data_IF_099975652962
#
_entry.id   IF_099975652962
#
_cell.length_a   1.000
_cell.length_b   1.000
_cell.length_c   1.000
_cell.angle_alpha   90.00
_cell.angle_beta   90.00
_cell.angle_gamma   90.00
#
_symmetry.space_group_name_H-M   'P 1'
#
loop_
_entity.id
_entity.type
_entity.pdbx_description
1 polymer ?
#
# COMPACT_ATOMS: atom_id res chain seq x y z
N UNK A 1 17.09 -5.92 3.31
CA UNK A 1 15.89 -5.55 3.07
C UNK A 1 15.14 -6.75 2.80
N UNK A 2 14.60 -7.46 3.41
CA UNK A 2 13.34 -8.56 2.84
C UNK A 2 11.68 -8.31 3.01
N UNK A 3 10.76 -8.53 2.65
CA UNK A 3 9.47 -9.27 2.67
C UNK A 3 8.56 -9.70 3.43
N UNK A 4 7.50 -9.20 3.82
CA UNK A 4 6.91 -10.11 4.89
C UNK A 4 5.96 -11.61 4.13
N UNK A 5 5.90 -12.08 4.77
CA UNK A 5 6.42 -13.61 3.90
C UNK A 5 8.01 -14.69 3.78
N UNK A 6 8.67 -13.30 3.24
CA UNK A 6 9.83 -14.10 2.56
C UNK A 6 10.64 -14.59 4.40
N UNK A 7 11.80 -15.68 4.07
CA UNK A 7 12.92 -15.84 4.52
C UNK A 7 14.39 -15.56 4.21
N UNK A 8 15.06 -15.80 5.33
CA UNK A 8 16.39 -14.98 5.25
C UNK A 8 17.43 -16.26 5.79
N UNK A 9 18.57 -16.56 5.58
CA UNK A 9 19.32 -17.03 6.39
C UNK A 9 20.36 -16.17 6.63
N UNK A 10 20.73 -16.59 7.87
CA UNK A 10 21.86 -15.95 8.64
C UNK A 10 22.87 -16.74 9.55
N UNK A 11 24.33 -16.79 9.32
CA UNK A 11 25.78 -17.55 9.46
C UNK A 11 26.36 -16.67 10.62
N UNK A 12 26.29 -17.52 11.34
CA UNK A 12 27.37 -17.14 12.47
C UNK A 12 28.28 -17.81 12.66
N UNK A 13 29.86 -17.61 12.69
CA UNK A 13 31.32 -17.98 12.67
C UNK A 13 31.72 -18.00 14.35
N UNK A 14 31.59 -18.82 14.84
CA UNK A 14 32.51 -18.56 16.08
C UNK A 14 34.22 -19.48 16.10
N UNK A 15 35.05 -18.86 16.47
CA UNK A 15 35.82 -19.13 16.20
C UNK A 15 36.93 -19.20 17.62
N UNK A 16 37.60 -20.02 18.31
CA UNK A 16 38.08 -20.24 19.34
C UNK A 16 39.86 -19.66 19.18
N UNK A 17 40.33 -19.03 19.69
CA UNK A 17 41.85 -19.04 19.33
C UNK A 17 43.02 -18.91 20.30
N UNK A 18 41.87 -19.79 21.21
CA UNK A 18 42.86 -20.23 22.17
C UNK A 18 43.74 -21.67 22.25
N UNK A 19 44.61 -21.82 22.97
CA UNK A 19 44.79 -23.53 23.46
C UNK A 19 44.23 -24.06 23.88
N UNK A 20 43.19 -23.93 24.57
CA UNK A 20 42.38 -25.11 25.36
C UNK A 20 41.02 -25.11 24.76
N UNK A 21 40.50 -26.32 24.40
CA UNK A 21 38.84 -26.40 24.27
C UNK A 21 37.83 -25.63 25.30
N UNK A 22 37.12 -25.17 23.96
CA UNK A 22 35.76 -24.59 25.19
C UNK A 22 35.41 -25.66 25.87
N UNK A 23 34.79 -25.23 27.33
CA UNK A 23 33.50 -26.11 27.59
C UNK A 23 32.23 -26.15 26.70
N UNK A 24 31.27 -26.25 27.16
CA UNK A 24 29.88 -26.27 26.32
C UNK A 24 29.33 -24.19 26.10
N UNK A 25 29.27 -24.37 25.09
CA UNK A 25 28.56 -22.93 24.42
C UNK A 25 27.00 -22.74 24.27
N UNK A 26 26.44 -22.26 25.02
CA UNK A 26 24.97 -21.86 24.27
C UNK A 26 24.67 -20.67 23.77
N UNK A 27 24.53 -20.59 22.55
CA UNK A 27 24.05 -19.26 22.09
C UNK A 27 23.46 -19.50 21.47
N UNK A 28 22.86 -18.09 22.45
CA UNK A 28 21.31 -17.56 22.31
C UNK A 28 21.30 -16.09 21.07
N UNK A 29 20.45 -16.17 19.68
CA UNK A 29 20.33 -15.20 19.34
C UNK A 29 18.97 -14.28 20.04
N UNK A 30 19.78 -12.86 19.65
CA UNK A 30 18.69 -12.00 20.54
C UNK A 30 18.11 -11.15 19.39
N UNK A 31 17.34 -11.19 18.82
CA UNK A 31 16.21 -10.45 17.83
C UNK A 31 15.05 -10.20 18.92
N UNK A 32 14.46 -8.88 17.96
CA UNK A 32 13.16 -8.51 18.23
C UNK A 32 12.55 -9.08 17.24
N UNK A 33 12.44 -9.89 16.68
CA UNK A 33 11.93 -10.41 14.94
C UNK A 33 10.77 -11.38 15.80
N UNK A 34 9.36 -11.11 15.84
CA UNK A 34 8.75 -12.18 16.06
C UNK A 34 8.38 -13.39 15.62
N UNK A 35 8.39 -14.04 16.18
CA UNK A 35 8.67 -15.99 15.85
C UNK A 35 10.22 -16.66 15.78
N UNK A 36 11.00 -15.56 15.74
CA UNK A 36 12.29 -16.07 15.79
C UNK A 36 13.05 -16.33 16.75
N UNK A 37 13.49 -17.53 17.34
CA UNK A 37 14.23 -17.80 18.64
C UNK A 37 15.22 -19.09 18.38
N UNK A 38 16.24 -18.26 17.68
CA UNK A 38 17.11 -19.14 17.81
C UNK A 38 18.30 -19.88 18.86
N UNK A 39 18.93 -21.20 19.17
CA UNK A 39 19.39 -21.20 19.87
C UNK A 39 20.59 -22.72 19.63
N UNK A 40 21.44 -22.70 19.87
CA UNK A 40 22.74 -23.30 19.72
C UNK A 40 23.63 -23.88 20.93
N UNK A 41 23.54 -25.23 21.00
CA UNK A 41 24.53 -25.57 21.75
C UNK A 41 25.55 -26.50 21.23
N UNK A 42 27.00 -26.25 21.38
CA UNK A 42 28.20 -26.53 20.99
C UNK A 42 29.30 -26.63 21.63
N UNK A 43 30.65 -27.32 21.71
CA UNK A 43 31.69 -26.67 21.81
C UNK A 43 32.93 -26.51 21.09
N UNK A 44 34.28 -25.92 21.28
CA UNK A 44 35.21 -25.53 20.27
C UNK A 44 36.09 -26.14 20.96
N UNK A 45 36.78 -26.84 19.59
CA UNK A 45 38.14 -27.66 19.99
C UNK A 45 39.15 -26.65 20.22
N UNK A 46 40.69 -26.47 20.50
CA UNK A 46 41.58 -25.60 20.22
C UNK A 46 41.75 -25.13 19.24
N UNK A 47 41.67 -23.71 18.54
CA UNK A 47 41.66 -23.25 17.32
C UNK A 47 40.76 -23.62 16.03
N UNK A 48 39.82 -24.24 17.21
CA UNK A 48 38.50 -24.93 16.21
C UNK A 48 37.79 -23.62 15.81
N UNK A 49 36.71 -23.97 14.82
CA UNK A 49 35.73 -23.17 14.37
C UNK A 49 34.66 -24.07 14.93
N UNK A 50 32.91 -23.25 14.83
CA UNK A 50 31.73 -24.01 14.93
C UNK A 50 30.68 -22.47 14.32
N UNK A 51 30.00 -23.18 12.99
CA UNK A 51 29.50 -22.49 11.98
C UNK A 51 27.40 -22.92 12.33
N UNK A 52 27.32 -21.99 12.71
CA UNK A 52 25.88 -21.84 13.00
C UNK A 52 24.76 -21.09 11.81
N UNK A 53 23.97 -21.62 11.54
CA UNK A 53 22.88 -21.17 10.61
C UNK A 53 21.50 -21.54 10.95
N UNK A 54 20.99 -20.14 11.05
CA UNK A 54 19.97 -19.95 11.25
C UNK A 54 18.52 -19.33 10.21
N UNK A 55 17.81 -19.74 10.26
CA UNK A 55 16.67 -19.37 9.05
C UNK A 55 15.79 -18.41 9.81
N UNK A 56 15.34 -16.89 9.69
CA UNK A 56 15.06 -16.30 9.77
C UNK A 56 13.90 -15.77 8.78
N UNK A 57 12.43 -15.78 9.60
CA UNK A 57 10.90 -15.61 8.75
C UNK A 57 10.41 -13.98 9.22
N UNK A 58 10.15 -13.50 8.42
CA UNK A 58 9.93 -12.43 8.20
C UNK A 58 8.29 -12.18 8.21
N UNK A 59 7.57 -12.41 9.77
CA UNK A 59 6.10 -12.43 9.84
C UNK A 59 5.65 -11.12 9.58
N UNK A 60 6.16 -9.99 9.88
CA UNK A 60 5.48 -8.48 10.17
C UNK A 60 6.49 -7.86 9.52
N UNK A 61 5.81 -6.42 9.14
CA UNK A 61 6.88 -5.53 8.29
C UNK A 61 7.03 -4.43 9.44
N UNK A 62 8.64 -3.70 9.54
CA UNK A 62 9.25 -3.15 10.31
C UNK A 62 10.96 -2.88 10.08
N UNK A 63 11.38 -2.69 11.65
CA UNK A 63 12.84 -2.72 11.53
C UNK A 63 13.00 -3.36 12.65
N UNK A 64 13.95 -4.52 12.34
CA UNK A 64 14.57 -5.49 13.00
C UNK A 64 15.74 -5.62 13.46
N UNK A 65 16.44 -5.85 14.71
CA UNK A 65 17.87 -6.09 15.29
C UNK A 65 18.57 -7.08 14.77
N UNK A 66 19.10 -7.42 14.25
CA UNK A 66 20.10 -8.72 13.73
C UNK A 66 21.56 -8.99 14.60
N UNK A 67 22.20 -10.27 14.24
CA UNK A 67 23.75 -10.28 14.89
C UNK A 67 23.69 -10.09 16.12
N UNK A 68 23.00 -9.91 17.12
CA UNK A 68 23.64 -9.82 18.03
C UNK A 68 22.85 -11.78 18.62
N UNK A 69 24.38 -11.71 19.96
CA UNK A 69 24.61 -13.00 20.13
C UNK A 69 24.38 -13.45 21.48
N UNK A 70 23.90 -13.87 22.31
CA UNK A 70 24.03 -13.74 23.62
C UNK A 70 25.03 -15.62 24.22
N UNK A 71 26.08 -15.37 24.19
CA UNK A 71 26.42 -16.69 24.77
C UNK A 71 26.83 -17.17 25.85
N UNK A 72 26.61 -18.06 26.44
CA UNK A 72 26.84 -18.82 27.85
C UNK A 72 27.79 -19.93 28.30
N UNK A 73 28.87 -20.19 28.62
CA UNK A 73 29.74 -20.58 28.40
C UNK A 73 30.09 -21.54 30.17
N UNK A 74 29.59 -22.66 30.38
CA UNK A 74 29.24 -23.25 31.69
C UNK A 74 29.86 -24.07 31.53
N UNK A 75 31.32 -24.61 32.47
CA UNK A 75 32.22 -25.38 32.59
C UNK A 75 31.70 -26.75 33.37
N UNK A 76 32.02 -28.12 32.91
CA UNK A 76 31.59 -29.33 32.44
C UNK A 76 31.18 -29.99 34.39
N UNK A 77 31.38 -29.15 35.42
CA UNK A 77 30.90 -29.04 36.64
C UNK A 77 29.43 -28.17 36.95
N UNK A 78 29.35 -27.12 36.20
CA UNK A 78 28.26 -26.36 36.64
C UNK A 78 28.38 -25.16 37.52
N UNK A 79 29.91 -25.22 38.02
CA UNK A 79 30.56 -24.18 38.99
C UNK A 79 30.78 -22.74 38.45
N UNK A 80 31.19 -22.52 37.54
CA UNK A 80 31.75 -21.81 36.60
C UNK A 80 30.36 -21.17 35.12
N UNK A 81 30.35 -19.98 35.16
CA UNK A 81 28.96 -19.60 34.03
C UNK A 81 29.78 -18.22 33.98
N UNK A 82 30.12 -18.14 32.02
CA UNK A 82 30.51 -16.73 31.42
C UNK A 82 28.87 -16.26 30.85
N UNK A 83 29.07 -15.11 30.89
CA UNK A 83 27.96 -14.87 29.95
C UNK A 83 28.62 -13.46 29.26
N UNK A 84 28.99 -14.03 27.73
CA UNK A 84 29.20 -12.77 26.54
C UNK A 84 28.36 -12.35 25.67
N UNK A 85 28.38 -11.14 25.41
CA UNK A 85 27.41 -10.98 24.26
C UNK A 85 28.24 -10.62 22.99
N UNK A 86 27.98 -10.96 22.17
CA UNK A 86 28.97 -10.76 20.89
C UNK A 86 27.78 -10.31 19.62
N UNK A 87 27.74 -8.78 19.12
CA UNK A 87 26.97 -8.96 17.78
C UNK A 87 27.71 -7.65 17.23
N UNK A 88 27.26 -6.97 16.07
CA UNK A 88 27.47 -5.24 15.92
C UNK A 88 26.15 -4.60 15.37
N UNK A 89 25.07 -4.79 16.33
CA UNK A 89 24.00 -3.77 15.64
C UNK A 89 23.68 -4.12 14.27
N UNK A 90 23.49 -5.07 13.80
CA UNK A 90 22.89 -4.94 12.54
C UNK A 90 21.12 -4.96 12.44
N UNK A 91 21.06 -4.03 11.56
CA UNK A 91 19.17 -4.14 11.34
C UNK A 91 18.49 -4.27 9.79
N UNK A 92 17.93 -4.77 10.01
CA UNK A 92 16.88 -5.38 8.68
C UNK A 92 15.48 -4.64 8.93
N UNK A 93 15.17 -3.93 7.63
CA UNK A 93 14.03 -3.58 7.36
C UNK A 93 13.19 -4.45 6.52
N UNK A 94 11.95 -5.27 7.03
CA UNK A 94 11.08 -5.93 6.83
C UNK A 94 9.86 -4.85 5.72
N UNK A 95 9.44 -5.37 4.33
CA UNK A 95 9.01 -4.31 3.50
C UNK A 95 7.53 -4.87 3.80
N UNK A 96 6.37 -4.37 3.92
CA UNK A 96 5.21 -4.79 3.70
C UNK A 96 4.42 -5.99 2.40
N UNK A 97 3.92 -6.38 2.97
CA UNK A 97 3.32 -7.65 1.97
C UNK A 97 2.27 -6.83 0.74
N UNK A 98 2.68 -6.88 -0.47
CA UNK A 98 1.85 -6.36 -1.51
C UNK A 98 0.94 -7.15 -2.49
N UNK A 99 -0.42 -7.11 -2.95
CA UNK A 99 -1.03 -7.72 -3.19
C UNK A 99 -0.78 -6.81 -4.76
N UNK A 100 -1.08 -8.08 -5.92
CA UNK A 100 -1.73 -7.56 -7.58
C UNK A 100 -3.14 -7.23 -7.53
N UNK A 101 -3.37 -5.79 -7.74
CA UNK A 101 -4.33 -5.03 -8.08
C UNK A 101 -4.62 -5.01 -9.52
N UNK A 102 -4.90 -5.52 -10.51
CA UNK A 102 -4.67 -5.41 -11.80
C UNK A 102 -5.64 -4.52 -12.08
N UNK A 103 -7.32 -4.57 -11.95
CA UNK A 103 -8.63 -3.89 -11.71
C UNK A 103 -8.44 -2.86 -10.98
N UNK A 104 -7.25 -2.40 -10.22
CA UNK A 104 -7.77 -0.77 -9.05
C UNK A 104 -7.62 0.38 -10.94
N UNK A 105 -8.71 1.13 -10.32
CA UNK A 105 -8.34 2.21 -11.06
C UNK A 105 -8.98 3.47 -9.87
N UNK A 106 -7.53 4.45 -10.09
CA UNK A 106 -7.59 5.47 -9.66
C UNK A 106 -8.95 6.45 -9.20
N UNK A 107 -9.83 6.17 -11.11
CA UNK A 107 -10.56 7.40 -11.26
C UNK A 107 -11.51 5.73 -12.52
N UNK A 108 -12.89 5.47 -11.59
CA UNK A 108 -13.27 4.36 -12.81
C UNK A 108 -13.79 5.27 -14.05
N UNK A 109 -14.12 4.88 -14.83
CA UNK A 109 -14.79 4.94 -16.11
C UNK A 109 -16.34 5.64 -15.62
N UNK A 110 -16.44 7.21 -16.23
CA UNK A 110 -17.99 7.50 -16.40
C UNK A 110 -18.69 6.57 -17.29
N UNK A 111 -20.27 6.05 -17.32
CA UNK A 111 -20.71 6.08 -18.12
C UNK A 111 -20.94 6.84 -19.35
N UNK A 112 -20.85 6.88 -20.23
CA UNK A 112 -21.39 8.34 -21.94
C UNK A 112 -22.77 8.62 -21.39
N UNK A 113 -22.77 9.70 -20.83
CA UNK A 113 -24.39 10.21 -20.24
C UNK A 113 -24.44 10.85 -19.56
N UNK A 114 -23.64 11.13 -18.35
CA UNK A 114 -23.16 11.66 -17.34
C UNK A 114 -22.54 13.23 -17.67
N UNK A 115 -23.19 14.50 -17.63
CA UNK A 115 -22.42 15.86 -18.19
C UNK A 115 -21.30 15.54 -17.84
N UNK A 116 -20.32 15.91 -18.72
CA UNK A 116 -18.97 16.57 -17.90
C UNK A 116 -18.80 17.66 -17.72
N UNK A 117 -18.78 18.34 -17.01
CA UNK A 117 -18.08 19.78 -16.28
C UNK A 117 -16.81 19.15 -17.26
N UNK A 118 -16.16 19.81 -17.68
CA UNK A 118 -15.03 19.80 -18.08
C UNK A 118 -13.84 19.73 -18.12
N UNK A 119 -13.51 18.32 -17.28
CA UNK A 119 -11.86 18.20 -16.75
C UNK A 119 -10.80 18.07 -18.10
N UNK A 120 -9.97 18.79 -17.78
CA UNK A 120 -9.28 19.11 -19.04
C UNK A 120 -8.32 17.69 -19.00
N UNK A 121 -8.91 16.88 -19.70
CA UNK A 121 -7.74 15.33 -19.87
C UNK A 121 -7.33 16.03 -20.96
N UNK A 122 -5.66 15.91 -20.95
CA UNK A 122 -4.85 16.14 -21.41
C UNK A 122 -5.14 15.08 -22.77
N UNK A 123 -5.80 15.33 -23.71
CA UNK A 123 -6.45 14.33 -25.28
C UNK A 123 -5.26 13.78 -25.74
N UNK A 124 -4.81 12.69 -25.33
CA UNK A 124 -3.42 11.78 -26.24
C UNK A 124 -4.17 11.34 -26.88
N UNK A 125 -4.05 12.21 -28.41
CA UNK A 125 -4.87 12.15 -29.65
C UNK A 125 -4.34 10.53 -30.33
N UNK A 126 -4.20 9.56 -29.60
CA UNK A 126 -3.69 8.32 -30.27
C UNK A 126 -5.27 7.30 -30.07
N UNK A 127 -5.97 7.60 -31.63
CA UNK A 127 -6.84 6.43 -31.96
C UNK A 127 -6.78 5.62 -32.07
N UNK A 128 -7.21 4.14 -31.03
CA UNK A 128 -6.35 2.90 -31.31
C UNK A 128 -7.00 2.38 -32.57
N UNK A 129 -8.55 2.45 -33.11
CA UNK A 129 -9.04 2.09 -34.45
C UNK A 129 -9.48 2.90 -35.00
N UNK A 130 -9.34 2.30 -36.35
CA UNK A 130 -10.59 3.04 -37.18
C UNK A 130 -11.64 2.76 -37.36
N UNK A 131 -12.93 2.77 -37.52
CA UNK A 131 -13.99 1.65 -37.99
C UNK A 131 -15.13 2.47 -38.76
N UNK A 132 -15.90 1.64 -39.62
CA UNK A 132 -17.20 2.46 -40.38
C UNK A 132 -17.72 3.54 -39.75
N UNK A 133 -18.10 4.34 -39.94
CA UNK A 133 -18.97 4.87 -39.24
C UNK A 133 -20.57 5.06 -38.95
N UNK A 134 -21.36 4.84 -38.17
CA UNK A 134 -22.33 3.96 -37.60
C UNK A 134 -23.37 5.24 -37.16
N UNK A 135 -24.66 5.22 -38.05
CA UNK A 135 -25.72 6.32 -37.50
C UNK A 135 -25.74 6.75 -35.72
N UNK A 136 -25.37 8.02 -35.27
CA UNK A 136 -25.27 8.38 -33.88
C UNK A 136 -23.67 9.22 -33.54
N UNK A 137 -23.09 8.35 -34.62
CA UNK A 137 -21.52 8.47 -34.28
C UNK A 137 -21.39 10.29 -34.49
N UNK A 138 -20.22 10.71 -33.46
CA UNK A 138 -20.08 12.16 -33.74
C UNK A 138 -19.23 12.44 -35.25
N UNK A 139 -19.82 13.51 -35.63
CA UNK A 139 -18.72 13.84 -36.77
C UNK A 139 -17.34 14.35 -36.73
N UNK A 140 -17.53 15.02 -35.69
CA UNK A 140 -16.29 15.56 -34.99
C UNK A 140 -14.70 14.71 -34.85
N UNK A 141 -15.11 13.45 -34.82
CA UNK A 141 -14.10 12.36 -34.86
C UNK A 141 -13.53 11.53 -36.06
N UNK A 142 -14.25 12.20 -37.30
CA UNK A 142 -13.84 11.24 -38.92
C UNK A 142 -12.39 11.59 -39.37
N UNK A 143 -12.20 10.22 -39.24
CA UNK A 143 -10.79 10.23 -39.79
C UNK A 143 -10.50 10.54 -41.38
N UNK A 144 -11.01 11.34 -41.65
CA UNK A 144 -10.11 12.34 -42.74
C UNK A 144 -9.93 11.73 -43.59
N UNK A 145 -8.15 11.39 -43.56
CA UNK A 145 -7.44 10.23 -44.46
C UNK A 145 -7.61 9.11 -44.45
N UNK A 146 -8.35 8.34 -43.69
CA UNK A 146 -8.78 7.17 -43.96
C UNK A 146 -10.03 7.19 -44.40
N UNK A 147 -11.16 7.61 -44.85
CA UNK A 147 -11.81 8.54 -45.02
C UNK A 147 -11.97 8.92 -46.71
N UNK A 148 -10.81 9.44 -47.23
CA UNK A 148 -10.37 9.87 -48.29
C UNK A 148 -9.66 8.68 -48.72
N UNK A 149 -9.34 7.58 -48.48
CA UNK A 149 -8.61 6.20 -49.20
C UNK A 149 -9.48 5.21 -49.06
N UNK A 150 -10.51 5.35 -48.35
CA UNK A 150 -11.65 4.19 -48.31
C UNK A 150 -12.74 4.49 -49.26
N UNK A 151 -13.43 5.70 -49.37
CA UNK A 151 -14.42 6.24 -49.82
C UNK A 151 -15.79 6.34 -48.88
N UNK A 152 -15.48 5.31 -47.91
CA UNK A 152 -16.19 5.38 -47.20
C UNK A 152 -15.85 6.12 -45.62
N UNK A 153 -17.07 6.57 -45.17
CA UNK A 153 -16.45 7.81 -44.01
C UNK A 153 -16.50 6.91 -42.54
N UNK A 154 -14.61 7.14 -42.05
CA UNK A 154 -14.20 6.07 -40.89
C UNK A 154 -14.11 7.27 -39.88
N UNK A 155 -14.66 6.65 -38.99
CA UNK A 155 -14.70 6.79 -37.74
C UNK A 155 -13.68 6.90 -36.49
N UNK A 156 -12.78 7.87 -35.82
CA UNK A 156 -11.69 7.44 -34.82
C UNK A 156 -12.53 6.51 -33.94
N UNK A 157 -12.34 5.59 -33.75
CA UNK A 157 -12.87 4.47 -32.26
C UNK A 157 -12.14 4.52 -31.22
N UNK A 158 -12.36 5.35 -30.15
CA UNK A 158 -11.18 5.42 -29.02
C UNK A 158 -11.96 4.61 -28.08
N UNK A 159 -10.97 3.00 -27.95
CA UNK A 159 -11.15 2.23 -27.26
C UNK A 159 -11.53 2.22 -25.84
N UNK A 160 -12.72 2.38 -25.31
CA UNK A 160 -13.13 3.03 -23.72
C UNK A 160 -12.15 1.91 -23.15
N UNK A 161 -11.88 0.66 -23.19
CA UNK A 161 -10.53 -0.04 -22.25
C UNK A 161 -9.36 0.87 -22.22
N UNK A 162 -9.08 1.47 -23.00
CA UNK A 162 -7.92 2.43 -23.18
C UNK A 162 -7.70 4.27 -23.04
N UNK A 163 -8.81 4.37 -22.74
CA UNK A 163 -8.88 5.86 -22.06
C UNK A 163 -7.91 5.58 -20.46
N UNK A 164 -6.88 5.56 -20.94
CA UNK A 164 -5.81 6.22 -20.27
C UNK A 164 -5.97 7.60 -19.75
N UNK A 165 -6.31 7.54 -18.68
CA UNK A 165 -6.63 9.37 -18.06
C UNK A 165 -4.74 8.94 -17.56
N UNK A 166 -3.72 9.29 -18.34
CA UNK A 166 -2.43 9.82 -17.99
C UNK A 166 -2.68 10.61 -17.04
N UNK A 167 -2.78 10.29 -15.74
CA UNK A 167 -1.98 10.98 -14.66
C UNK A 167 -0.49 11.25 -14.49
N UNK A 168 -0.34 12.49 -14.36
CA UNK A 168 0.96 12.72 -14.29
C UNK A 168 1.73 11.97 -13.17
N UNK A 169 0.96 12.79 -12.18
CA UNK A 169 1.28 12.04 -10.48
C UNK A 169 0.26 11.51 -9.91
N UNK A 170 0.64 10.47 -8.79
CA UNK A 170 -0.07 9.86 -7.85
C UNK A 170 0.04 10.22 -6.93
N UNK A 171 -1.03 10.15 -6.09
CA UNK A 171 -0.37 10.78 -4.98
C UNK A 171 -1.18 9.66 -3.53
N UNK A 172 -0.26 8.94 -2.94
CA UNK A 172 -1.63 7.89 -2.12
C UNK A 172 -0.88 8.77 -0.47
N UNK A 173 -2.44 8.54 -0.04
CA UNK A 173 -2.27 9.36 1.57
C UNK A 173 -3.15 7.74 2.29
N UNK A 174 -2.41 8.43 3.24
CA UNK A 174 -2.34 6.94 4.01
C UNK A 174 -2.96 7.70 5.41
N UNK A 175 -3.82 7.38 6.33
CA UNK A 175 -4.45 7.96 7.66
C UNK A 175 -4.30 6.71 8.09
N UNK A 176 -3.48 7.22 9.49
CA UNK A 176 -2.40 6.26 10.56
C UNK A 176 -3.15 7.02 12.07
N UNK A 177 -3.81 8.06 11.66
CA UNK A 177 -3.55 8.95 13.18
C UNK A 177 -4.74 8.09 13.86
N UNK A 178 -4.80 7.84 15.28
CA UNK A 178 -5.24 7.30 16.35
C UNK A 178 -6.72 7.29 16.21
N UNK A 179 -7.50 8.53 15.74
CA UNK A 179 -8.64 8.33 15.58
C UNK A 179 -9.20 7.59 14.57
N UNK A 180 -8.54 6.96 13.84
CA UNK A 180 -9.16 6.46 12.50
C UNK A 180 -8.95 5.07 12.62
N UNK A 181 -8.16 4.63 13.43
CA UNK A 181 -7.92 2.97 13.53
C UNK A 181 -8.42 2.17 14.66
N UNK A 182 -8.79 1.11 13.90
CA UNK A 182 -9.75 -0.13 14.98
C UNK A 182 -8.98 -1.19 14.70
N UNK A 183 -9.41 -2.40 15.50
CA UNK A 183 -8.85 -4.06 14.94
C UNK A 183 -7.57 -3.91 16.35
N UNK A 184 -7.02 -5.08 16.04
CA UNK A 184 -5.55 -5.09 16.36
C UNK A 184 -4.36 -6.50 15.82
N UNK A 185 -2.99 -6.07 15.80
CA UNK A 185 -2.19 -7.00 15.38
C UNK A 185 -2.05 -6.80 13.69
N UNK A 186 -2.29 -7.99 13.11
CA UNK A 186 -2.28 -7.89 11.56
C UNK A 186 -3.56 -7.63 11.21
N UNK A 187 -4.82 -7.64 11.84
CA UNK A 187 -6.19 -7.78 11.28
C UNK A 187 -6.70 -5.86 12.13
N UNK A 188 -6.07 -5.54 11.79
CA UNK A 188 -5.93 -3.78 12.14
C UNK A 188 -6.26 -3.02 10.96
N UNK A 189 -6.91 -1.97 10.71
CA UNK A 189 -7.03 -1.07 9.59
C UNK A 189 -5.96 -0.58 9.51
N UNK A 190 -5.03 -0.12 10.18
CA UNK A 190 -3.95 0.31 9.85
C UNK A 190 -3.07 -0.80 9.08
N UNK A 191 -2.95 -1.84 9.41
CA UNK A 191 -2.24 -3.06 8.59
C UNK A 191 -2.61 -3.21 7.55
N UNK A 192 -4.46 -3.39 6.97
CA UNK A 192 -4.82 -3.53 5.97
C UNK A 192 -4.28 -2.21 5.10
N UNK A 193 -4.31 -0.47 5.67
CA UNK A 193 -4.46 0.40 4.76
C UNK A 193 -2.47 0.58 4.54
N UNK A 194 -1.97 0.21 5.25
CA UNK A 194 -0.21 0.09 4.63
C UNK A 194 -0.06 -1.03 3.53
N UNK A 195 -0.92 -2.59 3.94
CA UNK A 195 -0.79 -3.37 2.49
C UNK A 195 -1.28 -3.27 1.52
N UNK A 196 -2.63 -2.56 1.71
CA UNK A 196 -3.32 -1.65 0.10
C UNK A 196 -2.61 -0.69 -0.10
N UNK A 197 -1.74 0.39 0.28
CA UNK A 197 -0.43 1.55 -0.07
C UNK A 197 0.25 0.79 -0.86
N UNK A 198 1.34 -0.11 -0.05
CA UNK A 198 2.20 -0.67 -0.72
C UNK A 198 1.88 -1.06 -2.46
N UNK A 199 0.61 -2.17 -2.29
CA UNK A 199 0.10 -2.61 -3.52
C UNK A 199 0.11 -1.54 -4.66
N UNK A 200 -0.45 -0.17 -4.56
CA UNK A 200 -0.54 0.75 -5.00
C UNK A 200 0.41 1.63 -5.48
N UNK A 201 1.44 1.41 -4.46
CA UNK A 201 2.75 2.39 -4.96
C UNK A 201 3.31 0.96 -5.74
N UNK A 202 3.61 -0.01 -5.45
CA UNK A 202 4.40 -1.02 -6.53
C UNK A 202 3.82 -0.76 -7.83
N UNK A 203 1.99 -1.24 -8.27
CA UNK A 203 1.80 -0.90 -9.27
C UNK A 203 1.72 -0.42 -9.86
N UNK A 204 1.58 1.29 -9.37
CA UNK A 204 2.00 2.30 -9.98
C UNK A 204 3.75 2.94 -10.64
N UNK A 205 4.28 2.66 -9.54
CA UNK A 205 5.63 2.69 -9.77
C UNK A 205 6.38 1.88 -10.98
N UNK A 206 6.36 -0.15 -10.97
CA UNK A 206 6.26 -0.60 -12.08
C UNK A 206 5.84 -0.40 -13.02
N UNK A 207 4.95 0.15 -13.50
CA UNK A 207 4.17 1.07 -14.35
C UNK A 207 4.79 2.01 -15.14
N UNK A 208 5.83 2.55 -14.23
CA UNK A 208 6.29 3.87 -15.00
C UNK A 208 5.80 5.50 -13.83
N UNK A 209 5.05 5.29 -13.73
CA UNK A 209 4.00 6.25 -12.44
C UNK A 209 4.78 6.95 -11.74
N UNK A 210 4.76 8.37 -11.94
CA UNK A 210 5.16 9.17 -10.56
C UNK A 210 4.62 8.82 -9.25
N UNK A 211 4.87 8.57 -8.15
CA UNK A 211 4.00 7.99 -7.33
C UNK A 211 4.73 9.12 -5.80
N UNK A 212 3.51 9.55 -5.25
CA UNK A 212 4.24 10.33 -4.15
C UNK A 212 3.49 10.08 -3.30
N UNK A 213 3.94 9.62 -1.58
CA UNK A 213 3.28 9.11 -0.56
C UNK A 213 3.44 10.76 0.56
N UNK A 214 1.86 10.49 1.16
CA UNK A 214 1.56 11.50 2.43
C UNK A 214 1.29 10.63 3.51
N UNK A 215 1.77 10.55 4.69
CA UNK A 215 1.42 9.39 5.37
C UNK A 215 1.31 9.80 7.10
N UNK A 216 1.05 9.85 7.91
CA UNK A 216 0.97 10.51 9.70
C UNK A 216 0.18 9.16 10.72
N UNK A 217 1.45 9.08 10.93
CA UNK A 217 1.41 7.83 12.22
C UNK A 217 1.93 8.19 12.99
N UNK A 218 2.98 7.96 13.53
CA UNK A 218 3.83 7.95 14.91
C UNK A 218 4.58 9.03 14.45
N UNK A 219 4.98 9.04 13.62
CA UNK A 219 5.90 9.48 12.42
C UNK A 219 5.06 10.29 11.06
N UNK A 220 5.44 11.69 10.77
CA UNK A 220 4.81 12.16 9.47
C UNK A 220 5.82 11.63 8.29
N UNK A 221 5.41 11.31 6.98
CA UNK A 221 6.20 10.92 6.09
C UNK A 221 5.90 11.74 4.95
N UNK A 222 6.68 12.28 4.14
CA UNK A 222 5.97 13.14 3.25
C UNK A 222 7.28 12.49 1.86
N UNK A 223 6.56 11.93 0.43
CA UNK A 223 7.83 11.62 -0.36
C UNK A 223 7.07 12.61 -1.81
N UNK A 224 7.39 13.39 -2.43
CA UNK A 224 7.00 13.85 -3.21
C UNK A 224 6.95 12.85 -4.85
N UNK A 225 5.81 13.32 -5.68
CA UNK A 225 6.15 12.32 -6.78
C UNK A 225 6.95 12.19 -7.76
N UNK A 226 7.32 10.95 -7.19
CA UNK A 226 8.96 10.29 -8.39
C UNK A 226 8.22 9.48 -9.26
N UNK A 227 9.74 8.31 -9.41
CA UNK A 227 9.49 6.90 -10.08
C UNK A 227 11.00 6.63 -9.96
N UNK A 228 10.97 5.44 -10.40
CA UNK A 228 12.20 4.50 -10.52
C UNK A 228 12.39 3.42 -9.04
N UNK A 229 13.85 2.96 -8.95
CA UNK A 229 14.02 2.26 -7.50
C UNK A 229 14.05 2.55 -6.91
N UNK A 230 15.12 4.08 -6.56
CA UNK A 230 15.25 5.03 -5.46
C UNK A 230 13.57 5.48 -4.67
N UNK A 231 13.06 5.74 -5.44
CA UNK A 231 11.57 5.95 -5.26
C UNK A 231 10.71 4.99 -4.57
N UNK A 232 10.68 3.74 -4.92
CA UNK A 232 9.63 2.50 -4.77
C UNK A 232 10.98 1.78 -3.13
N UNK A 233 11.78 1.90 -2.85
CA UNK A 233 12.93 1.92 -1.87
C UNK A 233 11.96 2.78 -0.75
N UNK A 234 12.24 4.02 -0.92
CA UNK A 234 11.91 4.99 -0.17
C UNK A 234 10.64 5.22 0.47
N UNK A 235 9.46 5.00 -0.39
CA UNK A 235 8.28 4.26 -0.14
C UNK A 235 7.98 3.20 0.52
N UNK A 236 8.29 2.25 0.75
CA UNK A 236 8.66 0.94 0.88
C UNK A 236 8.82 0.91 2.18
N UNK A 237 10.05 1.57 2.04
CA UNK A 237 10.82 1.88 3.76
C UNK A 237 10.19 2.89 4.84
N UNK A 238 9.16 3.85 3.84
CA UNK A 238 7.97 4.65 5.10
C UNK A 238 6.95 3.48 5.48
N UNK A 239 6.33 2.80 4.49
CA UNK A 239 5.45 2.17 4.40
C UNK A 239 5.73 1.04 5.56
N UNK A 240 6.86 0.52 5.93
CA UNK A 240 7.58 -0.77 6.71
C UNK A 240 7.93 0.32 7.92
N UNK A 241 7.73 1.20 8.47
CA UNK A 241 8.03 1.97 9.43
C UNK A 241 7.06 2.21 10.01
N UNK A 242 6.22 2.84 9.31
CA UNK A 242 5.21 3.83 9.57
C UNK A 242 4.16 3.09 10.97
N UNK A 243 3.76 3.74 12.02
CA UNK A 243 2.75 2.81 12.88
C UNK A 243 1.28 4.11 13.35
N UNK A 244 0.36 3.51 13.54
CA UNK A 244 -0.84 3.73 13.77
C UNK A 244 -0.62 4.76 15.08
N UNK A 245 -0.95 5.66 15.63
CA UNK A 245 -1.24 6.19 16.57
C UNK A 245 -0.65 7.64 16.63
N UNK A 246 -0.58 8.39 15.80
CA UNK A 246 -0.38 9.71 15.34
C UNK A 246 -1.72 10.55 15.72
N UNK A 247 -1.59 12.01 15.92
CA UNK A 247 -2.47 12.96 16.24
C UNK A 247 -3.03 13.72 15.30
N UNK A 248 -2.19 13.63 14.40
CA UNK A 248 -2.74 14.45 12.84
C UNK A 248 -3.53 13.47 12.13
N UNK A 249 -4.60 14.46 12.10
CA UNK A 249 -5.85 13.56 10.88
C UNK A 249 -5.99 13.59 9.40
N UNK A 250 -6.47 12.80 8.37
CA UNK A 250 -6.28 12.74 7.19
C UNK A 250 -6.73 14.22 6.72
N UNK A 251 -7.55 14.58 7.12
CA UNK A 251 -8.20 16.21 6.66
C UNK A 251 -7.30 17.09 6.98
N UNK A 252 -6.83 17.17 8.38
CA UNK A 252 -5.54 18.16 8.29
C UNK A 252 -4.24 18.00 7.57
N UNK A 253 -4.26 17.04 7.12
CA UNK A 253 -3.00 16.47 6.11
C UNK A 253 -3.45 17.05 4.56
N UNK A 254 -4.35 16.84 4.58
CA UNK A 254 -4.90 16.92 3.39
C UNK A 254 -5.33 18.36 2.64
N UNK A 255 -5.13 19.12 4.04
CA UNK A 255 -5.22 21.00 4.26
C UNK A 255 -4.26 21.54 3.74
N UNK A 256 -3.26 21.07 4.34
CA UNK A 256 -1.94 21.55 4.60
C UNK A 256 -1.23 21.29 3.50
N UNK A 257 -1.48 20.91 2.64
CA UNK A 257 -0.89 19.87 1.60
C UNK A 257 -1.69 20.37 0.30
N UNK A 258 -2.70 20.38 0.16
CA UNK A 258 -3.31 20.78 -0.70
C UNK A 258 -2.84 21.71 -2.23
N UNK A 259 -2.03 22.35 -1.55
CA UNK A 259 -1.00 22.97 -2.82
C UNK A 259 -0.78 21.95 -3.80
N UNK A 260 -0.41 21.07 -3.53
CA UNK A 260 0.46 20.30 -4.01
C UNK A 260 0.11 19.50 -5.06
N UNK A 261 -1.57 19.42 -4.72
CA UNK A 261 -2.60 18.37 -5.51
C UNK A 261 -2.62 19.40 -7.03
N UNK A 262 -2.02 19.17 -7.97
CA UNK A 262 -2.41 19.81 -9.19
C UNK A 262 -3.58 18.92 -9.90
N UNK A 263 -4.43 20.00 -11.00
CA UNK A 263 -5.11 19.17 -11.66
C UNK A 263 -4.09 18.56 -13.28
N UNK A 264 -4.64 17.24 -12.70
CA UNK A 264 -3.96 16.37 -13.73
C UNK A 264 -3.25 14.87 -12.37
N UNK A 265 -2.98 15.40 -11.09
CA UNK A 265 -3.13 14.30 -10.16
C UNK A 265 -4.06 13.68 -9.85
N UNK A 266 -3.55 12.34 -9.30
CA UNK A 266 -4.64 11.70 -9.10
C UNK A 266 -4.32 11.83 -7.54
N UNK A 267 -5.32 11.76 -6.41
CA UNK A 267 -5.24 11.54 -5.17
C UNK A 267 -5.86 10.29 -4.70
N UNK A 268 -5.30 9.28 -4.16
CA UNK A 268 -5.91 8.16 -3.69
C UNK A 268 -5.86 8.10 -1.90
N UNK A 269 -6.73 8.19 -1.45
CA UNK A 269 -6.82 8.00 0.21
C UNK A 269 -7.05 6.98 0.79
N UNK A 270 -6.50 6.70 1.56
CA UNK A 270 -7.03 5.63 2.44
C UNK A 270 -7.24 5.78 3.64
N UNK A 271 -8.46 5.84 4.20
CA UNK A 271 -8.88 5.58 5.51
C UNK A 271 -10.59 4.89 6.30
N UNK A 272 -10.01 5.04 7.30
CA UNK A 272 -10.97 4.42 7.55
C UNK A 272 -12.19 5.17 9.29
N UNK A 273 -11.97 6.96 8.55
CA UNK A 273 -12.79 7.76 9.09
C UNK A 273 -13.66 8.72 8.27
N UNK A 274 -14.85 8.92 9.43
CA UNK A 274 -16.09 9.24 8.45
C UNK A 274 -16.55 10.65 7.77
N UNK A 275 -17.38 10.38 6.81
CA UNK A 275 -17.88 11.83 6.53
C UNK A 275 -17.61 12.50 6.74
N UNK A 276 -18.15 13.26 7.96
CA UNK A 276 -17.98 14.45 8.33
C UNK A 276 -16.44 15.17 8.26
N UNK A 277 -15.40 14.27 8.82
CA UNK A 277 -14.19 14.88 8.84
C UNK A 277 -13.45 14.47 7.41
N UNK A 278 -13.93 13.32 6.15
CA UNK A 278 -12.98 13.44 5.63
C UNK A 278 -13.44 14.32 4.07
N UNK A 279 -14.89 14.64 4.24
CA UNK A 279 -15.70 14.55 3.26
C UNK A 279 -15.50 15.98 2.80
N UNK A 280 -15.27 17.03 3.64
CA UNK A 280 -15.04 18.64 3.25
C UNK A 280 -13.61 18.50 2.39
N UNK A 281 -12.59 18.08 3.30
CA UNK A 281 -11.32 18.21 2.47
C UNK A 281 -11.50 17.30 1.31
N UNK A 282 -11.60 16.59 0.82
CA UNK A 282 -12.23 15.99 -0.33
C UNK A 282 -12.60 16.92 -2.02
N UNK A 283 -13.60 17.24 -1.02
CA UNK A 283 -14.75 18.18 -1.66
C UNK A 283 -13.68 19.39 -2.71
N UNK A 284 -13.08 19.87 -1.52
CA UNK A 284 -11.99 20.96 -1.71
C UNK A 284 -11.42 20.63 -2.60
N UNK A 285 -9.91 19.62 -2.86
CA UNK A 285 -9.39 19.00 -3.27
C UNK A 285 -9.86 18.62 -5.10
N UNK A 286 -11.56 17.88 -4.97
CA UNK A 286 -11.89 17.91 -5.65
C UNK A 286 -12.99 19.34 -6.62
N UNK A 287 -12.76 20.42 -6.53
CA UNK A 287 -13.65 21.66 -6.40
C UNK A 287 -11.62 22.22 -7.50
N UNK A 288 -10.68 21.73 -7.06
CA UNK A 288 -9.09 22.47 -7.61
C UNK A 288 -8.80 21.28 -8.78
N UNK A 289 -9.85 20.71 -9.53
CA UNK A 289 -9.92 19.54 -10.63
C UNK A 289 -8.88 18.67 -10.57
N UNK A 290 -8.54 17.92 -9.24
CA UNK A 290 -7.29 16.55 -8.77
C UNK A 290 -8.67 15.68 -8.78
N UNK A 291 -8.25 14.78 -9.21
CA UNK A 291 -9.37 13.66 -9.30
C UNK A 291 -9.18 12.71 -7.66
N UNK A 292 -10.08 12.39 -7.57
CA UNK A 292 -10.03 11.99 -5.78
C UNK A 292 -10.74 10.69 -5.83
N UNK A 293 -10.00 9.52 -5.05
CA UNK A 293 -10.50 8.29 -4.96
C UNK A 293 -10.20 7.83 -3.83
N UNK A 294 -11.38 7.72 -3.43
CA UNK A 294 -11.32 7.39 -1.71
C UNK A 294 -11.12 5.41 -1.17
N UNK A 295 -10.19 5.18 -0.57
CA UNK A 295 -10.40 3.47 -0.42
C UNK A 295 -11.05 3.68 1.76
N UNK A 296 -12.53 2.94 1.49
CA UNK A 296 -12.67 3.35 3.26
C UNK A 296 -12.40 1.95 3.25
N UNK A 297 -11.61 1.71 4.93
CA UNK A 297 -11.44 0.39 5.37
C UNK A 297 -12.86 0.82 6.64
N UNK A 298 -13.83 -0.39 6.14
CA UNK A 298 -14.85 -0.42 7.00
C UNK A 298 -14.67 -0.83 8.25
N UNK A 299 -14.55 0.47 9.87
CA UNK A 299 -14.09 -0.09 10.64
C UNK A 299 -15.35 -0.56 11.53
N UNK A 300 -16.15 -1.11 11.51
CA UNK A 300 -17.38 -2.08 11.78
C UNK A 300 -16.90 -2.94 11.92
N UNK A 301 -16.64 -3.54 10.76
CA UNK A 301 -16.31 -5.14 10.38
C UNK A 301 -14.36 -5.47 11.24
N UNK A 302 -14.07 -4.05 11.84
CA UNK A 302 -12.62 -4.34 12.56
C UNK A 302 -12.92 -4.21 14.34
N UNK A 303 -14.32 -3.92 14.29
CA UNK A 303 -14.81 -3.73 15.62
C UNK A 303 -14.72 -2.21 16.16
N UNK A 304 -14.63 -1.54 15.22
CA UNK A 304 -15.09 0.02 15.41
C UNK A 304 -16.17 0.33 15.29
N UNK A 305 -16.60 1.90 14.64
CA UNK A 305 -18.11 2.23 15.16
C UNK A 305 -18.65 3.03 13.46
N UNK A 306 -17.36 2.86 12.92
CA UNK A 306 -17.33 3.90 11.99
C UNK A 306 -17.95 3.20 10.24
N UNK A 307 -18.50 3.47 9.80
CA UNK A 307 -19.26 2.62 8.67
C UNK A 307 -19.07 3.73 7.02
N UNK A 308 -18.10 2.43 6.81
CA UNK A 308 -17.90 3.08 5.29
C UNK A 308 -18.53 2.72 4.27
N UNK A 309 -20.08 2.40 4.37
CA UNK A 309 -20.72 2.27 3.52
C UNK A 309 -21.70 3.50 3.29
N UNK A 310 -21.45 4.30 5.07
CA UNK A 310 -22.21 5.97 5.27
C UNK A 310 -21.26 6.72 4.46
N UNK A 311 -19.92 6.61 5.08
CA UNK A 311 -19.07 7.36 4.39
C UNK A 311 -19.28 7.67 3.02
N UNK A 312 -19.42 6.32 2.10
CA UNK A 312 -19.25 6.09 0.54
C UNK A 312 -20.64 6.85 0.32
N UNK A 313 -21.75 6.67 0.47
CA UNK A 313 -22.48 7.37 0.40
C UNK A 313 -22.87 8.84 0.03
N UNK A 314 -21.92 9.59 1.29
CA UNK A 314 -22.09 10.81 1.75
C UNK A 314 -21.10 11.24 0.60
N UNK A 315 -20.13 10.44 0.29
CA UNK A 315 -18.68 10.66 -1.03
C UNK A 315 -19.37 10.86 -2.44
N UNK A 316 -20.48 10.12 -2.45
CA UNK A 316 -21.12 9.75 -3.99
C UNK A 316 -21.75 10.76 -4.50
N UNK A 317 -21.95 11.59 -3.30
CA UNK A 317 -22.35 13.71 -4.07
C UNK A 317 -21.66 14.27 -4.23
N UNK A 318 -20.17 14.60 -3.96
CA UNK A 318 -19.34 15.10 -4.30
C UNK A 318 -18.20 14.50 -5.37
N UNK A 319 -18.50 13.88 -5.86
CA UNK A 319 -17.79 13.23 -7.50
C UNK A 319 -16.44 12.21 -7.14
N UNK A 320 -16.79 11.74 -5.39
CA UNK A 320 -15.66 11.22 -4.99
C UNK A 320 -15.98 10.12 -5.35
N UNK A 321 -15.15 9.07 -6.08
CA UNK A 321 -15.17 7.59 -6.02
C UNK A 321 -14.71 6.65 -4.79
N UNK A 322 -15.28 5.75 -4.25
CA UNK A 322 -14.87 4.97 -2.95
C UNK A 322 -14.99 3.77 -3.17
N UNK A 323 -13.67 2.65 -2.54
CA UNK A 323 -14.02 1.54 -2.91
C UNK A 323 -13.73 0.93 -1.15
N UNK A 324 -14.28 0.18 -0.74
CA UNK A 324 -15.04 -0.46 0.17
C UNK A 324 -13.87 -2.01 0.49
N UNK A 325 -13.42 -1.87 1.84
CA UNK A 325 -12.84 -2.93 2.31
C UNK A 325 -12.88 -3.05 3.71
N UNK A 326 -13.33 -4.39 4.17
CA UNK A 326 -13.91 -5.22 5.24
C UNK A 326 -12.92 -6.11 5.38
N UNK A 327 -12.79 -6.32 6.84
CA UNK A 327 -11.78 -7.44 8.03
C UNK A 327 -12.15 -8.60 6.92
N UNK A 328 -11.05 -9.51 6.81
CA UNK A 328 -10.71 -10.92 6.11
C UNK A 328 -11.48 -10.85 4.46
N UNK A 329 -11.81 -9.23 3.93
CA UNK A 329 -11.96 -9.31 2.47
C UNK A 329 -10.92 -9.82 1.48
N UNK A 330 -11.33 -10.21 0.47
CA UNK A 330 -9.92 -10.32 -0.30
C UNK A 330 -9.60 -8.84 -1.41
N UNK A 331 -8.60 -8.59 -1.00
CA UNK A 331 -8.12 -7.04 -0.76
C UNK A 331 -8.31 -6.22 -2.33
N UNK A 332 -7.79 -7.63 -3.48
CA UNK A 332 -7.79 -7.62 -5.07
C UNK A 332 -9.19 -7.25 -5.57
N UNK A 333 -9.99 -8.15 -4.98
CA UNK A 333 -11.71 -8.02 -5.18
C UNK A 333 -11.79 -7.20 -4.95
N UNK A 334 -12.13 -6.62 -3.64
CA UNK A 334 -12.59 -5.10 -3.12
C UNK A 334 -12.05 -4.56 -3.47
N UNK A 335 -10.97 -3.89 -4.26
CA UNK A 335 -10.31 -2.81 -5.18
C UNK A 335 -10.41 -3.32 -6.95
N UNK A 336 -11.05 -4.12 -6.87
CA UNK A 336 -11.56 -4.12 -8.63
C UNK A 336 -12.75 -3.05 -9.04
N UNK A 337 -12.37 -2.33 -9.92
CA UNK A 337 -13.11 -1.39 -10.40
C UNK A 337 -13.96 -1.65 -11.33
N UNK A 338 -14.64 -3.16 -11.88
CA UNK A 338 -15.64 -3.75 -12.59
C UNK A 338 -16.58 -4.36 -11.60
N UNK A 339 -16.32 -4.57 -10.25
CA UNK A 339 -17.36 -4.74 -9.19
C UNK A 339 -17.94 -3.52 -8.71
N UNK A 340 -17.68 -1.97 -8.71
CA UNK A 340 -17.92 -1.16 -8.17
C UNK A 340 -19.65 -0.71 -8.82
N UNK A 341 -20.18 -0.71 -9.25
CA UNK A 341 -21.24 -0.61 -10.25
C UNK A 341 -22.56 -1.78 -9.34
N UNK A 342 -21.83 -2.72 -9.29
CA UNK A 342 -22.96 -3.85 -8.46
C UNK A 342 -23.51 -3.66 -7.15
N UNK A 343 -22.04 -2.89 -6.54
CA UNK A 343 -22.15 -2.81 -4.75
C UNK A 343 -22.99 -1.62 -4.72
N UNK A 344 -23.30 -0.63 -5.59
CA UNK A 344 -24.36 0.44 -5.39
C UNK A 344 -25.79 0.54 -4.96
N UNK A 345 -25.95 -1.33 -6.23
CA UNK A 345 -27.54 -1.61 -6.32
C UNK A 345 -28.48 -2.56 -5.41
N UNK A 346 -26.93 -3.09 -4.83
CA UNK A 346 -27.64 -4.37 -3.65
C UNK A 346 -28.33 -3.32 -2.31
N UNK A 347 -27.65 -2.63 -2.02
CA UNK A 347 -27.97 -1.23 -0.69
C UNK A 347 -29.53 -0.79 -1.25
N UNK A 348 -30.41 -0.57 -2.25
CA UNK A 348 -31.20 -0.16 -2.24
C UNK A 348 -32.59 -1.02 -2.29
N UNK A 349 -32.30 -2.30 -2.14
CA UNK A 349 -33.71 -3.16 -2.26
C UNK A 349 -34.24 -4.34 -0.89
N UNK A 350 -33.45 -4.01 0.41
CA UNK A 350 -33.74 -4.89 1.38
C UNK A 350 -34.63 -3.41 2.30
N UNK A 351 -35.16 -2.28 1.97
CA UNK A 351 -36.00 -1.37 2.68
C UNK A 351 -37.15 -1.40 2.32
N UNK A 352 -38.04 -2.65 1.70
CA UNK A 352 -39.60 -2.52 0.69
C UNK A 352 -40.41 -3.58 1.30
N UNK A 353 -39.18 -4.48 2.10
CA UNK A 353 -41.35 -5.98 2.08
C UNK A 353 -40.72 -6.29 3.86
N UNK A 354 -41.06 -5.25 4.78
CA UNK A 354 -41.64 -5.04 6.17
C UNK A 354 -42.19 -3.88 6.57
N UNK A 355 -43.62 -3.96 5.91
CA UNK A 355 -44.59 -3.51 6.44
C UNK A 355 -46.12 -3.92 5.73
#
# INVERSE_FOLDING_TARGET
>A
YCRVGEQFDEEFIFVNHGLIPTALIEARQDTDMPGNRNVAAFHLTSQGSYRWQTRMSCTRRGEYSLGNINARITDPLGFLTINRRFGWGQYVIVFPDTIEVPYFQAIPHQEPGSSPRRWFAAQTSNASRVREYASGDSLRYIHWPTTAHTGNLMVKDFDPDRTNYTYKDIWIILDMARSAQSGQGDESTGEYAVTIAASLAKKYLDSGKKVGLLASGDRSYLHLPDSGEAQTEDVMRSLALIKPGGEVSVEALLFTQEERFNAGSAVIVITSSDIKRVGPALRRIVKRGTAVTAILLDAVSFGGNISAAETARGLAASSVHAYIVRRGANIARALDSRFMATSMQDTGVKDRNER
#
